data_IF_868362821879
#
_entry.id   IF_868362821879
#
_cell.length_a   1.000
_cell.length_b   1.000
_cell.length_c   1.000
_cell.angle_alpha   90.00
_cell.angle_beta   90.00
_cell.angle_gamma   90.00
#
_symmetry.space_group_name_H-M   'P 1'
#
loop_
_entity.id
_entity.type
_entity.pdbx_description
1 polymer ?
#
# COMPACT_ATOMS: atom_id res chain seq x y z
N UNK A 1 -2.12 10.40 8.22
CA UNK A 1 -1.09 9.63 8.38
C UNK A 1 -1.88 8.33 8.48
N UNK A 2 -1.68 7.22 7.76
CA UNK A 2 -1.99 5.77 8.08
C UNK A 2 -0.75 4.79 8.34
N UNK A 3 -1.23 3.08 9.14
CA UNK A 3 -0.34 2.81 9.87
C UNK A 3 -1.03 1.69 9.90
N UNK A 4 -0.43 0.62 9.45
CA UNK A 4 -1.39 -0.70 9.60
C UNK A 4 -1.55 -1.41 10.89
N UNK A 5 -1.97 -2.04 11.25
CA UNK A 5 -2.11 -2.64 13.06
C UNK A 5 -0.23 -3.36 13.70
N UNK A 6 -0.04 -4.01 12.63
CA UNK A 6 1.20 -4.84 13.38
C UNK A 6 2.67 -4.19 12.83
N UNK A 7 2.07 -2.38 12.89
CA UNK A 7 3.39 -1.38 12.58
C UNK A 7 3.73 -0.63 14.07
N UNK A 8 4.54 0.17 13.93
CA UNK A 8 5.16 1.13 15.16
C UNK A 8 5.90 1.84 14.36
N UNK A 9 5.66 3.42 15.11
CA UNK A 9 6.77 3.99 14.45
C UNK A 9 7.61 4.89 15.83
N UNK A 10 8.38 4.14 16.11
CA UNK A 10 9.73 4.50 17.26
C UNK A 10 10.37 5.54 17.20
N UNK A 11 10.44 6.38 16.16
CA UNK A 11 10.77 7.56 16.31
C UNK A 11 9.78 8.70 16.46
N UNK A 12 10.34 10.00 16.76
CA UNK A 12 9.21 11.22 17.00
C UNK A 12 8.98 11.39 15.73
N UNK A 13 7.83 12.12 15.20
CA UNK A 13 7.29 12.45 14.10
C UNK A 13 8.14 13.60 13.42
N UNK A 14 8.24 14.53 14.30
CA UNK A 14 9.35 15.82 13.74
C UNK A 14 10.38 15.45 13.69
N UNK A 15 11.12 14.28 13.59
CA UNK A 15 12.64 14.17 13.33
C UNK A 15 12.53 13.71 11.77
N UNK A 16 11.48 12.88 11.24
CA UNK A 16 11.37 13.20 9.83
C UNK A 16 10.36 13.28 8.98
N UNK A 17 9.43 13.88 9.66
CA UNK A 17 8.49 14.56 8.98
C UNK A 17 8.35 16.41 9.20
N UNK A 18 7.89 17.16 8.54
CA UNK A 18 8.61 18.48 8.77
C UNK A 18 6.70 19.03 7.96
N UNK A 19 6.79 20.18 8.80
CA UNK A 19 5.35 21.30 8.16
C UNK A 19 5.48 21.18 6.51
N UNK A 20 6.21 21.40 6.37
CA UNK A 20 6.40 21.55 4.46
C UNK A 20 6.38 20.46 3.43
N UNK A 21 6.22 19.13 4.34
CA UNK A 21 6.39 17.72 3.92
C UNK A 21 5.15 17.89 3.58
N UNK A 22 4.59 17.67 1.68
CA UNK A 22 3.17 17.49 1.43
C UNK A 22 2.88 15.70 1.35
N UNK A 23 4.52 14.55 0.76
CA UNK A 23 3.93 13.58 1.69
C UNK A 23 5.53 12.90 1.96
N UNK A 24 5.91 12.08 2.53
CA UNK A 24 6.76 11.18 2.96
C UNK A 24 6.63 9.86 2.53
N UNK A 25 7.69 9.43 1.43
CA UNK A 25 7.74 8.04 1.04
C UNK A 25 8.89 7.19 1.54
N UNK A 26 8.99 6.29 0.86
CA UNK A 26 9.98 4.98 1.32
C UNK A 26 10.21 3.93 -0.08
N UNK A 27 11.18 3.42 -0.53
CA UNK A 27 10.99 2.05 -1.06
C UNK A 27 10.73 1.41 -0.11
N UNK A 28 10.33 -0.17 -0.64
CA UNK A 28 10.86 -1.70 -0.01
C UNK A 28 11.79 -2.21 0.27
N UNK A 29 12.51 -2.59 1.18
CA UNK A 29 13.54 -3.78 1.09
C UNK A 29 13.62 -4.57 -0.31
N UNK A 30 12.63 -4.95 -1.01
CA UNK A 30 13.38 -5.05 -2.65
C UNK A 30 13.28 -4.42 -3.59
N UNK A 31 13.43 -2.54 -3.32
CA UNK A 31 13.48 -1.94 -4.49
C UNK A 31 13.08 -1.50 -5.37
N UNK A 32 11.74 -2.13 -5.87
CA UNK A 32 10.69 -2.31 -6.34
C UNK A 32 9.49 -1.65 -6.32
N UNK A 33 8.87 -1.62 -4.84
CA UNK A 33 7.81 -1.17 -4.69
C UNK A 33 8.19 -0.13 -3.40
N UNK A 34 7.10 0.90 -3.30
CA UNK A 34 7.28 1.63 -2.16
C UNK A 34 6.23 1.24 -0.99
N UNK A 35 6.51 1.60 -0.16
CA UNK A 35 6.00 0.97 1.50
C UNK A 35 4.52 1.40 1.21
N UNK A 36 3.75 0.74 1.26
CA UNK A 36 2.31 0.74 2.00
C UNK A 36 1.93 0.76 3.63
N UNK A 37 2.63 -0.03 4.13
CA UNK A 37 2.13 -0.20 5.76
C UNK A 37 1.75 1.24 6.54
N UNK A 38 2.66 2.21 5.90
CA UNK A 38 2.25 3.22 6.72
C UNK A 38 2.62 4.40 5.40
N UNK A 39 1.77 5.61 5.09
CA UNK A 39 1.42 6.30 4.58
C UNK A 39 1.39 7.79 5.20
N UNK A 40 2.19 8.88 4.85
CA UNK A 40 2.20 10.16 5.21
C UNK A 40 2.23 11.05 4.10
N UNK A 41 0.68 11.80 4.05
CA UNK A 41 0.65 12.41 2.94
C UNK A 41 -0.71 13.01 3.06
N UNK A 42 -0.10 14.56 2.78
CA UNK A 42 -1.41 15.57 2.13
C UNK A 42 -3.05 15.54 1.53
N UNK A 43 -3.93 15.53 1.62
CA UNK A 43 -5.00 15.60 1.15
C UNK A 43 -4.94 15.74 -0.21
N UNK A 44 -5.13 15.02 -1.07
CA UNK A 44 -5.52 15.33 -2.49
C UNK A 44 -4.30 15.09 -3.27
N UNK A 45 -2.67 14.70 -2.57
CA UNK A 45 -1.38 14.33 -3.09
C UNK A 45 -1.83 13.74 -4.28
N UNK A 46 -1.00 13.85 -5.32
CA UNK A 46 -1.55 13.09 -7.07
C UNK A 46 -0.56 12.00 -6.81
N UNK A 47 0.03 11.82 -6.04
CA UNK A 47 0.47 10.39 -5.70
C UNK A 47 -0.75 9.05 -5.29
N UNK A 48 -1.47 9.75 -4.49
CA UNK A 48 -3.01 8.90 -3.94
C UNK A 48 -3.79 8.57 -5.17
N UNK A 49 -3.69 10.00 -5.57
CA UNK A 49 -5.13 9.99 -6.83
C UNK A 49 -4.39 8.91 -7.49
N UNK A 50 -3.61 8.97 -8.33
CA UNK A 50 -2.94 7.76 -9.26
C UNK A 50 -3.36 6.63 -8.91
N UNK A 51 -2.28 6.55 -7.94
CA UNK A 51 -3.10 5.18 -7.15
C UNK A 51 -4.33 4.60 -7.24
N UNK A 52 -5.21 5.64 -6.66
CA UNK A 52 -6.85 5.05 -6.92
C UNK A 52 -6.67 5.56 -8.38
N UNK A 53 -6.70 5.69 -9.30
CA UNK A 53 -6.86 5.90 -10.83
C UNK A 53 -7.04 4.42 -10.94
N UNK A 54 -5.53 3.65 -10.93
CA UNK A 54 -4.97 2.79 -11.31
C UNK A 54 -5.73 1.63 -10.89
N UNK A 55 -6.67 1.25 -9.42
CA UNK A 55 -7.03 0.39 -8.91
C UNK A 55 -8.12 0.64 -9.24
N UNK A 56 -9.24 1.76 -9.70
CA UNK A 56 -10.28 1.85 -10.02
C UNK A 56 -10.43 1.13 -11.26
N UNK A 57 -9.26 1.43 -12.21
CA UNK A 57 -9.18 0.84 -13.77
C UNK A 57 -8.65 -0.77 -13.80
N UNK A 58 -8.15 -1.39 -12.62
CA UNK A 58 -7.96 -2.71 -12.37
C UNK A 58 -9.21 -3.18 -11.87
N UNK A 59 -10.15 -2.59 -11.36
CA UNK A 59 -10.71 -3.34 -10.52
C UNK A 59 -12.44 -3.36 -11.29
N UNK A 60 -12.62 -2.18 -12.64
CA UNK A 60 -13.80 -2.61 -13.23
C UNK A 60 -13.12 -3.23 -14.74
N UNK A 61 -11.90 -3.78 -14.98
CA UNK A 61 -11.74 -4.37 -16.13
C UNK A 61 -11.37 -5.77 -15.01
N UNK A 62 -11.37 -6.43 -13.94
CA UNK A 62 -10.74 -6.92 -13.62
C UNK A 62 -9.45 -7.46 -13.96
N UNK A 63 -8.52 -6.92 -13.76
CA UNK A 63 -7.51 -7.37 -14.95
C UNK A 63 -6.66 -8.16 -14.23
N UNK A 64 -6.82 -7.96 -12.84
CA UNK A 64 -5.89 -9.39 -11.73
C UNK A 64 -6.44 -10.07 -10.76
N UNK A 65 -7.53 -10.94 -11.52
CA UNK A 65 -8.30 -11.67 -10.80
C UNK A 65 -7.99 -12.20 -9.53
N UNK A 66 -6.43 -12.95 -9.61
CA UNK A 66 -5.58 -14.34 -8.79
C UNK A 66 -4.60 -12.96 -8.19
N UNK A 67 -4.59 -11.57 -8.06
CA UNK A 67 -3.45 -10.79 -7.74
C UNK A 67 -3.74 -9.56 -7.30
N UNK A 68 -4.14 -9.71 -6.24
CA UNK A 68 -4.33 -8.91 -4.99
C UNK A 68 -3.26 -7.38 -4.96
N UNK A 69 -2.13 -8.13 -4.99
CA UNK A 69 -1.31 -7.17 -5.07
C UNK A 69 -1.06 -6.46 -6.59
N UNK A 70 -0.83 -6.77 -7.31
CA UNK A 70 -0.84 -6.51 -8.86
C UNK A 70 -2.66 -5.20 -9.24
N UNK A 71 -3.73 -6.04 -8.24
CA UNK A 71 -5.02 -5.38 -8.53
C UNK A 71 -5.02 -3.81 -7.68
N UNK A 72 -4.91 -4.00 -6.56
CA UNK A 72 -4.98 -3.02 -5.38
C UNK A 72 -3.84 -2.59 -4.55
N UNK A 73 -2.21 -3.43 -4.59
CA UNK A 73 -1.65 -3.45 -3.21
C UNK A 73 -0.45 -2.85 -3.63
N UNK A 74 0.94 -3.13 -3.20
CA UNK A 74 2.02 -2.53 -3.52
C UNK A 74 2.66 -1.93 -4.98
N UNK A 75 1.84 -3.07 -5.63
CA UNK A 75 2.42 -2.32 -7.63
C UNK A 75 1.27 -1.58 -8.05
N UNK A 76 0.03 -1.42 -7.95
CA UNK A 76 -0.81 -0.27 -8.41
C UNK A 76 -0.84 0.73 -7.40
N UNK A 77 -0.04 1.04 -6.10
CA UNK A 77 0.58 1.78 -5.70
C UNK A 77 1.52 2.69 -5.87
N UNK A 78 2.72 1.57 -6.50
CA UNK A 78 3.96 2.43 -7.12
C UNK A 78 3.55 2.69 -8.34
N UNK A 79 3.21 1.98 -9.37
CA UNK A 79 2.35 2.52 -10.82
C UNK A 79 1.62 4.07 -10.82
N UNK A 80 1.15 4.20 -9.33
CA UNK A 80 0.63 5.79 -9.30
C UNK A 80 1.67 6.71 -8.67
N UNK A 81 2.26 6.21 -8.17
CA UNK A 81 3.63 7.26 -7.86
C UNK A 81 4.74 7.62 -9.00
N UNK A 82 5.16 6.56 -9.35
CA UNK A 82 5.56 6.70 -10.76
C UNK A 82 5.19 6.92 -12.10
N UNK A 83 3.46 7.29 -12.25
CA UNK A 83 2.94 8.28 -13.12
C UNK A 83 2.30 9.41 -12.50
N UNK A 84 2.61 9.79 -11.65
CA UNK A 84 2.44 10.93 -10.84
C UNK A 84 4.15 11.76 -11.20
N UNK A 85 5.00 11.43 -10.33
CA UNK A 85 6.58 12.22 -10.95
C UNK A 85 6.52 12.09 -12.12
N UNK A 86 6.16 11.01 -13.44
CA UNK A 86 6.58 11.57 -14.59
C UNK A 86 5.64 12.34 -15.51
N UNK A 87 4.44 12.73 -14.89
CA UNK A 87 3.56 13.92 -15.50
C UNK A 87 3.48 15.12 -15.09
N UNK A 88 3.81 15.03 -13.75
CA UNK A 88 4.47 15.87 -12.66
C UNK A 88 5.58 16.09 -12.12
N UNK A 89 7.04 16.31 -12.49
CA UNK A 89 8.35 16.17 -12.30
C UNK A 89 8.74 16.93 -10.91
N UNK A 90 7.89 18.21 -10.85
CA UNK A 90 8.30 19.54 -9.56
C UNK A 90 7.02 18.93 -8.78
N UNK A 91 6.65 17.36 -8.38
CA UNK A 91 5.30 17.22 -7.40
C UNK A 91 6.16 17.03 -6.25
N UNK A 92 5.73 17.69 -4.93
CA UNK A 92 6.47 17.87 -3.54
C UNK A 92 6.55 17.02 -3.03
N UNK A 93 7.49 16.20 -2.64
CA UNK A 93 7.80 14.66 -1.63
C UNK A 93 8.86 14.78 -1.07
N UNK A 94 8.87 13.98 0.19
CA UNK A 94 10.39 13.50 0.45
C UNK A 94 10.43 12.10 0.34
N UNK A 95 11.27 11.89 -0.03
CA UNK A 95 11.93 10.10 0.40
C UNK A 95 12.57 9.94 1.11
N UNK A 96 12.46 9.42 2.11
CA UNK A 96 13.47 8.33 2.75
C UNK A 96 14.08 7.34 2.53
N UNK A 97 14.88 6.42 2.70
CA UNK A 97 15.49 5.61 2.32
C UNK A 97 15.00 4.05 2.37
N UNK A 98 14.96 3.21 2.74
CA UNK A 98 14.66 1.84 2.33
C UNK A 98 13.81 1.42 3.65
N UNK A 99 12.36 0.80 3.72
CA UNK A 99 11.67 0.92 4.82
C UNK A 99 12.04 1.91 5.90
N UNK A 100 11.48 3.32 5.74
CA UNK A 100 11.86 4.34 6.47
C UNK A 100 12.74 4.80 7.19
N UNK A 101 13.79 3.72 6.85
CA UNK A 101 15.27 4.25 7.51
C UNK A 101 14.75 3.45 9.14
N UNK A 102 14.04 2.39 9.33
CA UNK A 102 13.82 1.72 10.17
C UNK A 102 12.89 3.05 11.32
N UNK A 103 12.65 4.09 11.30
CA UNK A 103 11.79 5.40 11.31
C UNK A 103 10.44 4.68 12.03
N UNK A 104 10.07 4.10 10.97
CA UNK A 104 8.51 3.25 11.23
C UNK A 104 8.93 1.74 10.91
N UNK A 105 8.62 0.67 11.72
CA UNK A 105 8.52 -0.59 11.73
C UNK A 105 7.94 -1.55 11.77
N UNK A 106 7.66 -2.54 10.89
CA UNK A 106 7.06 -3.55 12.04
C UNK A 106 6.82 -4.08 13.40
N UNK A 107 5.83 -4.19 14.36
CA UNK A 107 5.91 -4.14 15.59
C UNK A 107 5.21 -5.95 16.19
N UNK A 108 5.64 -5.59 17.26
CA UNK A 108 5.51 -7.09 17.48
C UNK A 108 6.16 -8.94 16.75
N UNK A 109 6.60 -9.47 17.74
CA UNK A 109 7.58 -10.82 17.60
C UNK A 109 6.43 -11.77 17.24
N UNK A 110 6.28 -12.68 16.85
CA UNK A 110 4.83 -13.22 16.47
C UNK A 110 3.31 -13.01 16.01
N UNK A 111 3.44 -11.45 15.48
CA UNK A 111 1.98 -10.78 15.39
C UNK A 111 1.30 -11.29 14.12
N UNK A 112 2.32 -11.96 13.08
CA UNK A 112 2.22 -12.51 12.20
C UNK A 112 1.30 -14.20 11.91
N UNK A 113 1.83 -14.78 13.60
CA UNK A 113 0.96 -16.15 14.00
C UNK A 113 -0.12 -15.66 14.45
N UNK A 114 -0.35 -14.31 15.16
CA UNK A 114 -1.91 -13.67 15.81
C UNK A 114 -2.81 -13.92 14.83
N UNK A 115 -2.47 -12.82 13.74
CA UNK A 115 -3.11 -12.41 12.54
C UNK A 115 -3.29 -13.28 11.59
N UNK A 116 -2.53 -14.42 11.11
CA UNK A 116 -2.94 -14.97 10.27
C UNK A 116 -2.78 -16.90 10.53
N UNK A 117 -2.65 -17.28 11.88
CA UNK A 117 -2.69 -17.99 12.38
C UNK A 117 -1.58 -19.42 12.63
N UNK A 118 -1.22 -19.97 12.73
CA UNK A 118 0.57 -21.05 12.60
C UNK A 118 0.25 -21.52 11.12
N UNK A 119 -1.17 -21.42 10.52
CA UNK A 119 -0.48 -21.92 9.00
C UNK A 119 -0.63 -21.31 7.94
N UNK A 120 -1.10 -19.61 8.13
CA UNK A 120 -1.03 -18.73 7.20
C UNK A 120 -2.23 -18.73 6.35
N UNK A 121 -3.30 -19.70 6.48
CA UNK A 121 -4.20 -19.93 5.42
C UNK A 121 -4.75 -19.24 4.77
N UNK A 122 -5.24 -18.20 5.70
CA UNK A 122 -5.76 -16.80 5.62
C UNK A 122 -4.53 -15.94 4.94
N UNK A 123 -3.66 -16.12 4.89
CA UNK A 123 -2.38 -15.28 4.34
C UNK A 123 -2.87 -14.92 2.57
N UNK A 124 -2.73 -13.72 2.16
CA UNK A 124 -3.22 -13.27 1.09
C UNK A 124 -2.83 -13.96 -0.05
N UNK A 125 -1.64 -13.97 -0.19
CA UNK A 125 -0.56 -15.23 -1.23
C UNK A 125 -1.21 -16.48 -1.36
N UNK A 126 -1.72 -16.74 -0.11
CA UNK A 126 -2.04 -18.03 0.10
C UNK A 126 -3.74 -18.70 -0.88
N UNK A 127 -4.62 -17.42 -0.59
CA UNK A 127 -6.03 -17.08 -0.78
C UNK A 127 -5.94 -16.77 -2.28
N UNK A 128 -5.53 -15.77 -2.89
CA UNK A 128 -4.87 -15.63 -3.94
C UNK A 128 -4.97 -16.51 -5.17
N UNK A 129 -4.63 -18.47 -4.75
CA UNK A 129 -4.39 -19.34 -5.58
C UNK A 129 -5.56 -19.59 -5.66
N UNK A 130 -7.31 -19.19 -4.94
CA UNK A 130 -8.05 -20.35 -5.11
C UNK A 130 -9.17 -19.57 -5.46
N UNK A 131 -8.75 -18.18 -4.47
CA UNK A 131 -9.86 -16.95 -4.27
C UNK A 131 -9.56 -15.92 -5.18
N UNK A 132 -10.21 -15.24 -6.06
CA UNK A 132 -10.88 -14.13 -6.89
C UNK A 132 -10.82 -12.98 -6.08
N UNK A 133 -9.96 -11.72 -6.50
CA UNK A 133 -10.64 -10.43 -5.76
C UNK A 133 -11.32 -9.45 -5.52
N UNK A 134 -12.17 -10.52 -6.98
CA UNK A 134 -13.55 -10.00 -7.19
C UNK A 134 -14.18 -11.13 -6.84
N UNK A 135 -15.60 -11.08 -5.81
CA UNK A 135 -16.86 -12.49 -6.02
C UNK A 135 -17.23 -11.98 -7.59
N UNK A 136 -17.60 -13.19 -7.93
CA UNK A 136 -18.60 -13.30 -9.14
C UNK A 136 -19.99 -12.45 -8.71
N UNK A 137 -20.70 -12.14 -9.81
CA UNK A 137 -21.84 -11.18 -9.73
C UNK A 137 -22.75 -12.50 -9.34
N UNK A 138 -22.90 -13.40 -8.51
CA UNK A 138 -23.88 -13.84 -7.99
C UNK A 138 -25.15 -13.01 -7.82
N UNK A 139 -26.33 -12.92 -8.21
CA UNK A 139 -27.69 -12.53 -8.18
C UNK A 139 -27.88 -11.78 -7.14
N UNK A 140 -27.61 -10.55 -7.19
CA UNK A 140 -28.60 -9.83 -5.98
C UNK A 140 -29.93 -9.95 -7.11
N UNK A 141 -30.46 -11.00 -6.50
CA UNK A 141 -32.15 -11.61 -6.47
C UNK A 141 -32.80 -11.01 -5.43
N UNK A 142 -33.59 -9.90 -5.39
CA UNK A 142 -34.40 -9.08 -4.73
C UNK A 142 -34.75 -10.22 -3.57
N UNK A 143 -33.72 -10.31 -2.28
CA UNK A 143 -34.91 -10.91 -1.01
C UNK A 143 -35.65 -9.59 -0.16
#
# INVERSE_FOLDING_TARGET
MYLDIDSLIPAKLDSFISPNDSAVIALEGNQRCYVQYALFYEAGHPFLEKALAHIIENLKHNKYPFDVHLMTGPTAYTKGIQEALRSAPSTSYKQLGTDYEKKVMFSYPMSKTVLYGFRRKNHWRTLAESTPVLKAEEEFELA
#
